data_IF_825005891176
#
_entry.id   IF_825005891176
#
_cell.length_a   1.000
_cell.length_b   1.000
_cell.length_c   1.000
_cell.angle_alpha   90.00
_cell.angle_beta   90.00
_cell.angle_gamma   90.00
#
_symmetry.space_group_name_H-M   'P 1'
#
loop_
_entity.id
_entity.type
_entity.pdbx_description
1 polymer ?
#
# COMPACT_ATOMS: atom_id res chain seq x y z
N UNK A 1 37.88 -22.72 12.52
CA UNK A 1 38.59 -23.77 13.60
C UNK A 1 38.13 -22.92 14.72
N UNK A 2 37.71 -21.72 14.73
CA UNK A 2 37.87 -21.29 16.11
C UNK A 2 36.48 -21.47 17.09
N UNK A 3 35.27 -22.18 16.39
CA UNK A 3 34.08 -22.41 17.42
C UNK A 3 34.25 -23.55 18.02
N UNK A 4 35.09 -24.51 17.74
CA UNK A 4 35.68 -25.72 18.42
C UNK A 4 36.91 -25.58 19.90
N UNK A 5 37.34 -24.49 19.70
CA UNK A 5 38.09 -24.60 21.29
C UNK A 5 36.75 -24.13 22.24
N UNK A 6 36.20 -22.96 22.06
CA UNK A 6 34.96 -22.70 23.18
C UNK A 6 34.26 -23.19 23.66
N UNK A 7 33.80 -24.18 22.88
CA UNK A 7 33.02 -25.57 23.19
C UNK A 7 33.67 -26.70 23.94
N UNK A 8 35.30 -27.05 23.53
CA UNK A 8 36.09 -27.53 24.56
C UNK A 8 36.03 -26.97 26.10
N UNK A 9 36.70 -25.66 25.55
CA UNK A 9 36.73 -24.85 27.17
C UNK A 9 35.86 -25.00 28.40
N UNK A 10 34.61 -24.96 27.23
CA UNK A 10 32.91 -24.93 28.54
C UNK A 10 32.89 -26.14 28.99
N UNK A 11 33.40 -27.28 28.23
CA UNK A 11 33.30 -28.71 28.47
C UNK A 11 33.75 -29.07 29.78
N UNK A 12 35.25 -28.56 29.51
CA UNK A 12 36.62 -28.90 30.31
C UNK A 12 36.14 -28.01 31.86
N UNK A 13 35.46 -26.74 31.90
CA UNK A 13 35.27 -25.91 32.86
C UNK A 13 33.73 -26.90 33.81
N UNK A 14 33.25 -27.49 32.92
CA UNK A 14 31.66 -28.22 33.50
C UNK A 14 32.14 -29.50 33.96
N UNK A 15 33.20 -30.04 33.18
CA UNK A 15 33.42 -31.13 33.62
C UNK A 15 34.33 -30.99 35.23
N UNK A 16 35.26 -30.08 35.28
CA UNK A 16 36.35 -29.33 36.53
C UNK A 16 34.85 -28.90 37.31
N UNK A 17 34.10 -28.20 37.10
CA UNK A 17 33.19 -27.98 38.08
C UNK A 17 32.17 -29.07 38.99
N UNK A 18 32.18 -30.02 38.15
CA UNK A 18 31.16 -31.74 38.75
C UNK A 18 32.40 -32.54 39.45
N UNK A 19 33.53 -32.02 39.20
CA UNK A 19 34.44 -32.84 40.25
C UNK A 19 34.82 -32.21 41.26
N UNK A 20 34.78 -30.75 41.20
CA UNK A 20 35.25 -30.19 42.45
C UNK A 20 34.34 -29.96 43.68
N UNK A 21 32.71 -30.15 43.25
CA UNK A 21 31.71 -30.08 44.10
C UNK A 21 31.30 -31.65 44.99
N UNK A 22 31.92 -32.77 44.28
CA UNK A 22 31.93 -33.80 45.16
C UNK A 22 33.18 -33.78 46.39
N UNK A 23 32.96 -33.53 47.59
CA UNK A 23 34.11 -33.98 48.53
C UNK A 23 33.52 -35.76 48.18
N UNK A 24 34.77 -36.37 48.80
CA UNK A 24 35.15 -37.37 48.36
C UNK A 24 34.40 -38.45 49.76
N UNK A 25 32.87 -39.16 49.10
CA UNK A 25 32.24 -40.30 49.39
C UNK A 25 31.16 -39.73 48.58
N UNK A 26 30.73 -41.27 48.04
CA UNK A 26 29.78 -41.20 46.82
C UNK A 26 29.83 -40.72 45.91
N UNK A 27 30.56 -41.65 44.76
CA UNK A 27 30.41 -41.54 43.81
C UNK A 27 28.94 -41.83 43.09
N UNK A 28 27.73 -40.71 43.14
CA UNK A 28 26.69 -40.85 42.52
C UNK A 28 26.79 -41.32 40.70
N UNK A 29 26.68 -42.82 40.13
CA UNK A 29 27.39 -43.46 39.34
C UNK A 29 27.26 -42.78 38.16
N UNK A 30 28.78 -43.25 37.67
CA UNK A 30 29.31 -42.87 35.96
C UNK A 30 27.54 -43.16 35.38
N UNK A 31 26.94 -44.11 35.58
CA UNK A 31 26.02 -44.51 34.32
C UNK A 31 24.70 -42.86 34.86
N UNK A 32 25.01 -42.13 35.65
CA UNK A 32 23.80 -40.56 35.95
C UNK A 32 24.34 -39.77 35.28
N UNK A 33 25.63 -39.71 35.09
CA UNK A 33 26.78 -38.87 34.09
C UNK A 33 26.14 -39.04 32.81
N UNK A 34 26.62 -40.32 32.20
CA UNK A 34 26.29 -41.33 30.72
C UNK A 34 24.46 -40.55 30.64
N UNK A 35 23.62 -40.85 31.64
CA UNK A 35 22.02 -40.45 31.00
C UNK A 35 22.15 -38.66 30.43
N UNK A 36 22.77 -38.00 31.20
CA UNK A 36 22.43 -36.84 30.98
C UNK A 36 23.77 -36.19 30.12
N UNK A 37 24.49 -36.90 29.57
CA UNK A 37 25.25 -37.10 28.52
C UNK A 37 24.33 -37.44 26.90
N UNK A 38 24.07 -38.80 27.05
CA UNK A 38 22.99 -39.31 26.31
C UNK A 38 22.04 -37.86 25.74
N UNK A 39 21.25 -37.25 26.67
CA UNK A 39 20.12 -36.50 26.31
C UNK A 39 20.65 -35.20 26.02
N UNK A 40 21.80 -34.85 26.16
CA UNK A 40 22.36 -33.37 25.84
C UNK A 40 22.77 -33.59 24.46
N UNK A 41 23.16 -34.70 23.89
CA UNK A 41 23.65 -35.44 22.45
C UNK A 41 22.43 -36.20 21.68
N UNK A 42 20.81 -36.06 21.93
CA UNK A 42 19.66 -35.55 21.75
C UNK A 42 18.94 -34.60 21.40
N UNK A 43 19.60 -34.07 22.10
CA UNK A 43 19.16 -32.62 21.70
C UNK A 43 19.54 -31.71 20.73
N UNK A 44 21.38 -31.96 20.84
CA UNK A 44 22.08 -31.55 20.18
C UNK A 44 21.77 -31.67 18.58
N UNK A 45 21.55 -33.31 18.21
CA UNK A 45 21.40 -33.99 16.83
C UNK A 45 19.82 -33.47 16.45
N UNK A 46 19.17 -33.19 17.46
CA UNK A 46 17.71 -32.27 16.94
C UNK A 46 18.21 -31.16 16.44
N UNK A 47 18.83 -30.25 17.23
CA UNK A 47 18.97 -28.80 17.20
C UNK A 47 19.66 -28.39 15.66
N UNK A 48 20.90 -29.58 15.29
CA UNK A 48 21.46 -29.27 14.48
C UNK A 48 20.28 -30.04 13.15
N UNK A 49 19.52 -30.64 13.18
CA UNK A 49 18.74 -30.74 12.24
C UNK A 49 17.43 -29.98 11.59
N UNK A 50 17.10 -29.30 13.09
CA UNK A 50 16.36 -27.66 12.92
C UNK A 50 17.20 -26.56 12.00
N UNK A 51 18.37 -26.15 12.30
CA UNK A 51 19.19 -25.25 11.90
C UNK A 51 19.89 -25.67 10.35
N UNK A 52 19.28 -27.16 10.04
CA UNK A 52 19.82 -27.22 8.28
C UNK A 52 18.35 -27.11 7.83
N UNK A 53 17.48 -27.24 8.48
CA UNK A 53 15.88 -26.75 7.55
C UNK A 53 15.43 -25.08 7.51
N UNK A 54 15.91 -24.51 8.35
CA UNK A 54 15.99 -22.98 8.83
C UNK A 54 16.79 -22.86 7.69
N UNK A 55 18.14 -23.09 7.39
CA UNK A 55 19.09 -22.85 6.68
C UNK A 55 18.28 -22.73 4.65
N UNK A 56 17.95 -23.74 5.03
CA UNK A 56 17.18 -24.06 3.83
C UNK A 56 16.14 -23.22 3.11
N UNK A 57 15.13 -23.02 4.37
CA UNK A 57 14.43 -21.26 4.12
C UNK A 57 14.48 -20.22 4.11
N UNK A 58 16.07 -19.99 5.01
CA UNK A 58 16.43 -18.52 4.24
C UNK A 58 16.96 -18.64 3.12
N UNK A 59 17.71 -19.82 2.63
CA UNK A 59 18.19 -19.63 1.01
C UNK A 59 17.15 -19.62 0.04
N UNK A 60 15.84 -20.25 0.48
CA UNK A 60 14.95 -19.68 -0.73
C UNK A 60 14.33 -18.18 -0.28
N UNK A 61 14.20 -17.78 0.90
CA UNK A 61 13.70 -16.21 0.81
C UNK A 61 14.89 -15.66 -0.11
N UNK A 62 16.05 -15.38 0.50
CA UNK A 62 16.83 -14.94 -0.44
C UNK A 62 17.20 -14.83 -1.83
N UNK A 63 16.80 -16.27 -2.30
CA UNK A 63 16.17 -16.38 -3.98
C UNK A 63 15.10 -15.59 -4.17
N UNK A 64 14.13 -15.54 -3.16
CA UNK A 64 12.75 -15.22 -4.02
C UNK A 64 12.89 -13.29 -3.52
N UNK A 65 13.63 -12.98 -2.48
CA UNK A 65 13.98 -11.14 -2.72
C UNK A 65 14.84 -10.85 -3.73
N UNK A 66 15.89 -12.00 -4.33
CA UNK A 66 16.84 -11.62 -5.34
C UNK A 66 15.97 -11.66 -6.78
N UNK A 67 14.79 -12.40 -7.18
CA UNK A 67 13.54 -12.50 -8.39
C UNK A 67 12.90 -11.41 -7.85
N UNK A 68 12.38 -10.73 -6.92
CA UNK A 68 11.80 -9.68 -7.00
C UNK A 68 12.75 -8.33 -6.98
N UNK A 69 13.89 -8.00 -6.78
CA UNK A 69 14.63 -7.21 -7.07
C UNK A 69 14.97 -7.08 -8.39
N UNK A 70 15.14 -7.91 -9.04
CA UNK A 70 14.98 -8.52 -10.52
C UNK A 70 13.80 -7.64 -11.52
N UNK A 71 12.74 -7.90 -10.89
CA UNK A 71 11.44 -7.43 -11.15
C UNK A 71 11.31 -5.93 -11.26
N UNK A 72 11.44 -5.59 -9.73
CA UNK A 72 10.94 -4.46 -9.59
C UNK A 72 12.09 -3.30 -10.51
N UNK A 73 13.45 -4.01 -10.98
CA UNK A 73 14.35 -3.37 -11.73
C UNK A 73 13.85 -3.15 -13.16
N UNK A 74 13.89 -4.15 -13.62
CA UNK A 74 12.84 -4.42 -15.24
C UNK A 74 11.83 -3.61 -14.85
N UNK A 75 10.41 -3.32 -14.17
CA UNK A 75 9.49 -2.24 -14.35
C UNK A 75 10.36 -1.27 -13.94
N UNK A 76 10.84 -1.08 -13.50
CA UNK A 76 11.25 0.59 -13.11
C UNK A 76 12.62 1.11 -14.79
N UNK A 77 13.25 0.47 -14.97
CA UNK A 77 13.41 0.39 -16.51
C UNK A 77 12.47 1.02 -17.79
N UNK A 78 11.12 0.16 -17.79
CA UNK A 78 10.46 0.11 -18.63
C UNK A 78 9.57 1.25 -18.34
N UNK A 79 8.94 1.77 -17.48
CA UNK A 79 8.54 3.20 -16.77
C UNK A 79 9.09 4.13 -17.63
N UNK A 80 10.73 4.26 -17.47
CA UNK A 80 11.68 5.27 -17.67
C UNK A 80 11.70 5.60 -19.37
N UNK A 81 11.62 3.82 -19.86
CA UNK A 81 11.02 4.21 -21.24
C UNK A 81 10.15 4.96 -22.24
N UNK A 82 9.14 4.40 -21.22
CA UNK A 82 7.40 4.83 -21.50
C UNK A 82 7.38 6.44 -20.84
N UNK A 83 8.22 7.05 -20.52
CA UNK A 83 8.55 8.18 -19.92
C UNK A 83 9.01 9.37 -21.03
N UNK A 84 10.08 8.64 -21.63
CA UNK A 84 10.79 9.10 -23.10
C UNK A 84 10.06 9.11 -23.88
N UNK A 85 9.37 8.30 -24.77
CA UNK A 85 8.27 7.99 -25.39
C UNK A 85 7.29 9.00 -25.37
N UNK A 86 6.49 9.32 -24.29
CA UNK A 86 5.55 10.03 -23.66
C UNK A 86 5.74 12.13 -23.94
N UNK A 87 7.13 11.76 -23.75
CA UNK A 87 8.24 12.98 -23.57
C UNK A 87 7.92 13.62 -25.44
N UNK A 88 8.69 12.33 -26.59
CA UNK A 88 8.67 12.10 -27.52
C UNK A 88 7.41 13.09 -28.41
N UNK A 89 6.47 11.73 -27.64
CA UNK A 89 4.70 12.59 -28.39
C UNK A 89 4.19 13.73 -28.37
N UNK A 90 4.98 13.92 -26.69
CA UNK A 90 4.13 15.60 -26.13
C UNK A 90 5.12 16.49 -27.55
N UNK A 91 6.13 16.57 -28.03
CA UNK A 91 7.19 17.25 -28.56
C UNK A 91 6.42 17.17 -29.85
N UNK A 92 6.07 16.15 -30.67
CA UNK A 92 5.66 15.89 -32.02
C UNK A 92 3.94 16.68 -32.23
N UNK A 93 3.24 16.31 -31.06
CA UNK A 93 2.06 17.09 -30.94
C UNK A 93 2.35 18.51 -31.07
N UNK A 94 3.07 19.11 -30.31
CA UNK A 94 3.60 20.71 -30.10
C UNK A 94 3.94 20.93 -31.67
N UNK A 95 4.58 20.56 -32.36
CA UNK A 95 5.16 20.50 -33.75
C UNK A 95 4.15 20.24 -34.69
N UNK A 96 3.23 19.43 -34.91
CA UNK A 96 2.45 19.57 -35.24
C UNK A 96 0.59 20.45 -35.40
N UNK A 97 0.33 21.03 -34.30
CA UNK A 97 0.08 22.14 -33.13
C UNK A 97 0.70 23.72 -33.94
N UNK A 98 1.88 23.66 -34.27
CA UNK A 98 1.99 24.78 -34.86
C UNK A 98 2.24 25.05 -36.09
N UNK A 99 2.23 23.46 -36.87
CA UNK A 99 2.39 23.23 -38.56
C UNK A 99 0.77 23.64 -38.80
N UNK A 100 -0.34 23.23 -38.51
CA UNK A 100 -2.00 23.47 -38.16
C UNK A 100 -1.98 25.34 -38.47
N UNK A 101 -1.73 25.58 -37.20
CA UNK A 101 -1.75 27.00 -37.17
C UNK A 101 -1.20 28.18 -38.03
N UNK A 102 -0.31 27.76 -38.86
CA UNK A 102 0.69 28.29 -39.83
C UNK A 102 -0.37 27.77 -40.95
N UNK A 103 -0.84 26.76 -41.36
CA UNK A 103 -1.60 26.70 -42.59
C UNK A 103 -2.87 27.17 -42.59
N UNK A 104 -3.75 27.45 -41.50
CA UNK A 104 -4.90 28.62 -41.14
C UNK A 104 -4.69 29.65 -41.57
N UNK A 105 -3.21 30.10 -40.98
CA UNK A 105 -2.92 31.55 -41.14
C UNK A 105 -2.18 31.86 -43.03
N UNK A 106 -2.78 30.93 -43.39
CA UNK A 106 -1.89 31.47 -45.20
C UNK A 106 -3.04 31.76 -46.36
N UNK A 107 -3.72 31.90 -46.06
CA UNK A 107 -4.49 32.32 -47.25
C UNK A 107 -6.20 33.81 -47.18
N UNK A 108 -5.33 34.82 -47.33
CA UNK A 108 -6.27 35.67 -47.10
C UNK A 108 -5.58 36.34 -48.23
N UNK A 109 -6.26 36.20 -49.62
CA UNK A 109 -6.08 37.24 -50.93
C UNK A 109 -7.60 38.44 -50.60
N UNK A 110 -7.20 39.64 -50.51
CA UNK A 110 -8.01 40.74 -50.52
C UNK A 110 -8.36 40.68 -52.10
N UNK A 111 -9.88 40.83 -52.06
CA UNK A 111 -10.53 41.59 -53.58
C UNK A 111 -11.89 40.80 -54.09
N UNK A 112 -12.80 40.93 -53.44
CA UNK A 112 -14.22 41.02 -53.79
C UNK A 112 -15.21 41.18 -53.14
N UNK A 113 -15.44 42.67 -53.15
CA UNK A 113 -16.82 43.26 -52.45
C UNK A 113 -18.13 43.36 -52.72
N UNK A 114 -18.82 42.94 -52.25
CA UNK A 114 -20.34 43.15 -52.51
C UNK A 114 -21.53 42.21 -52.01
N UNK A 115 -22.40 42.96 -52.20
CA UNK A 115 -23.53 42.96 -50.74
C UNK A 115 -24.53 42.36 -50.48
N UNK A 116 -24.48 41.28 -49.60
CA UNK A 116 -25.54 40.72 -48.67
C UNK A 116 -25.50 40.59 -47.43
N UNK A 117 -26.10 41.16 -46.88
CA UNK A 117 -26.34 41.13 -45.52
C UNK A 117 -26.52 39.76 -45.03
N UNK A 118 -25.35 38.81 -44.48
CA UNK A 118 -25.89 38.15 -43.66
C UNK A 118 -25.95 38.18 -41.88
N UNK A 119 -26.38 37.83 -41.35
CA UNK A 119 -27.03 37.75 -39.84
C UNK A 119 -25.72 37.26 -39.27
N UNK A 120 -25.39 37.67 -38.19
CA UNK A 120 -24.57 37.13 -37.04
C UNK A 120 -25.15 35.48 -36.92
N UNK A 121 -23.83 34.38 -37.29
CA UNK A 121 -23.59 33.05 -37.07
C UNK A 121 -23.43 32.98 -35.63
N UNK A 122 -24.80 32.47 -34.77
CA UNK A 122 -24.80 32.10 -33.93
C UNK A 122 -23.40 31.69 -33.34
N UNK A 123 -22.79 30.99 -31.69
CA UNK A 123 -22.14 30.41 -31.23
C UNK A 123 -21.82 28.90 -32.03
N UNK A 124 -20.90 29.29 -32.80
CA UNK A 124 -20.00 27.69 -33.31
C UNK A 124 -19.65 27.05 -32.01
N UNK A 125 -20.68 26.38 -31.12
CA UNK A 125 -19.53 25.30 -30.80
C UNK A 125 -19.25 24.43 -30.96
N UNK A 126 -17.71 23.97 -31.20
CA UNK A 126 -16.89 23.36 -31.25
C UNK A 126 -17.35 21.75 -30.14
N UNK A 127 -18.74 21.43 -31.47
CA UNK A 127 -18.71 19.72 -30.53
C UNK A 127 -17.94 19.07 -31.07
N UNK A 128 -16.75 19.41 -29.43
CA UNK A 128 -15.64 17.89 -29.53
C UNK A 128 -16.48 16.94 -29.36
N UNK A 129 -16.63 15.88 -30.79
CA UNK A 129 -16.91 14.68 -30.39
C UNK A 129 -16.48 13.93 -29.73
N UNK A 130 -17.30 12.74 -28.41
CA UNK A 130 -16.65 12.59 -27.66
C UNK A 130 -15.53 11.56 -27.86
N UNK A 131 -14.07 11.17 -27.92
CA UNK A 131 -13.52 10.02 -27.82
C UNK A 131 -14.21 8.74 -27.65
N UNK A 132 -15.33 7.93 -28.80
CA UNK A 132 -15.44 6.91 -29.22
C UNK A 132 -14.48 6.41 -29.89
N UNK A 133 -13.34 5.70 -28.49
CA UNK A 133 -12.42 4.33 -29.10
C UNK A 133 -13.83 3.42 -29.42
N UNK A 134 -14.01 3.06 -30.60
CA UNK A 134 -14.20 1.42 -30.57
C UNK A 134 -13.79 0.11 -29.49
N UNK A 135 -15.00 0.43 -28.82
CA UNK A 135 -14.71 -0.70 -27.53
C UNK A 135 -15.23 -2.28 -28.47
N UNK A 136 -13.80 -2.68 -28.60
CA UNK A 136 -13.82 -4.15 -29.28
C UNK A 136 -14.73 -5.19 -28.10
N UNK A 137 -16.11 -4.86 -28.33
CA UNK A 137 -16.85 -5.63 -28.58
C UNK A 137 -16.62 -6.74 -29.85
N UNK A 138 -16.42 -7.62 -29.72
CA UNK A 138 -16.20 -8.95 -30.13
C UNK A 138 -15.23 -10.10 -30.05
N UNK A 139 -15.30 -10.06 -29.31
CA UNK A 139 -14.72 -12.14 -28.42
C UNK A 139 -16.14 -12.19 -27.87
N UNK A 140 -17.22 -12.75 -29.03
CA UNK A 140 -18.36 -13.53 -28.20
C UNK A 140 -17.51 -14.55 -27.25
N UNK A 141 -18.39 -14.00 -25.70
CA UNK A 141 -19.12 -15.03 -24.67
C UNK A 141 -20.28 -16.16 -25.54
N UNK A 142 -19.30 -17.21 -26.32
CA UNK A 142 -19.97 -18.43 -26.56
C UNK A 142 -19.29 -19.44 -25.71
N UNK A 143 -20.17 -19.58 -24.89
CA UNK A 143 -20.89 -20.89 -24.21
C UNK A 143 -19.57 -21.99 -24.32
N UNK A 144 -19.09 -21.50 -22.36
CA UNK A 144 -18.77 -22.36 -21.64
C UNK A 144 -20.02 -22.99 -20.62
N UNK A 145 -20.88 -23.49 -21.23
CA UNK A 145 -22.25 -24.57 -20.24
C UNK A 145 -20.95 -25.89 -20.17
N UNK A 146 -20.46 -26.12 -19.43
CA UNK A 146 -19.12 -27.41 -19.17
C UNK A 146 -18.87 -27.60 -18.10
N UNK A 147 -19.68 -28.31 -17.05
CA UNK A 147 -18.86 -29.02 -16.22
C UNK A 147 -17.29 -28.54 -15.41
N UNK A 148 -16.43 -27.66 -15.98
CA UNK A 148 -15.39 -26.79 -14.74
C UNK A 148 -15.16 -25.84 -14.13
N UNK A 149 -16.67 -25.06 -13.79
CA UNK A 149 -16.85 -24.24 -12.64
C UNK A 149 -16.54 -25.08 -11.09
N UNK A 150 -16.89 -26.58 -10.49
CA UNK A 150 -16.49 -27.09 -10.01
C UNK A 150 -14.57 -27.56 -9.52
N UNK A 151 -14.42 -27.72 -11.10
CA UNK A 151 -12.67 -27.68 -10.61
C UNK A 151 -12.16 -26.69 -10.32
N UNK A 152 -12.67 -25.80 -11.14
CA UNK A 152 -11.57 -24.59 -10.74
C UNK A 152 -11.83 -24.02 -9.22
N UNK A 153 -13.20 -23.86 -8.83
CA UNK A 153 -13.41 -23.80 -7.47
C UNK A 153 -13.15 -24.83 -6.17
N UNK A 154 -12.84 -26.06 -6.72
CA UNK A 154 -11.96 -27.22 -6.48
C UNK A 154 -10.37 -26.66 -6.03
N UNK A 155 -9.72 -26.53 -6.86
CA UNK A 155 -8.67 -26.29 -7.69
C UNK A 155 -8.09 -24.76 -6.16
N UNK A 156 -9.36 -23.79 -6.60
CA UNK A 156 -9.17 -22.61 -5.56
C UNK A 156 -9.04 -22.86 -3.90
N UNK A 157 -9.77 -23.97 -3.83
CA UNK A 157 -10.19 -24.31 -2.46
C UNK A 157 -8.40 -25.49 -1.95
N UNK A 158 -7.73 -25.84 -3.13
CA UNK A 158 -6.52 -26.66 -2.83
C UNK A 158 -5.08 -26.16 -2.91
N UNK A 159 -5.27 -24.88 -3.74
CA UNK A 159 -4.20 -24.32 -4.23
C UNK A 159 -3.78 -23.07 -2.65
N UNK A 160 -4.97 -23.11 -2.07
CA UNK A 160 -4.72 -22.53 -0.58
C UNK A 160 -4.69 -23.47 0.08
N UNK A 161 -3.32 -24.00 0.35
CA UNK A 161 -2.66 -24.94 1.14
C UNK A 161 -2.95 -24.50 2.92
N UNK A 162 -3.39 -25.03 3.66
CA UNK A 162 -3.63 -24.87 5.17
C UNK A 162 -2.27 -23.69 5.90
N UNK A 163 -2.10 -22.64 5.12
CA UNK A 163 -1.20 -21.77 6.20
C UNK A 163 -3.03 -20.94 6.91
N UNK A 164 -2.85 -21.25 8.29
CA UNK A 164 -3.78 -20.49 8.92
C UNK A 164 -4.11 -18.92 8.43
N UNK A 165 -5.19 -18.70 7.75
CA UNK A 165 -5.09 -17.16 7.42
C UNK A 165 -4.51 -15.99 8.82
N UNK A 166 -4.00 -16.75 9.71
CA UNK A 166 -3.38 -15.67 10.32
C UNK A 166 -3.75 -14.36 10.16
N UNK A 167 -4.73 -13.37 10.63
CA UNK A 167 -4.79 -11.84 11.00
C UNK A 167 -3.94 -10.83 9.95
N UNK A 168 -4.16 -11.04 9.09
CA UNK A 168 -3.64 -9.94 8.31
C UNK A 168 -4.99 -8.75 7.73
N UNK A 169 -4.56 -7.18 8.03
CA UNK A 169 -5.24 -6.62 7.82
C UNK A 169 -4.41 -5.20 7.26
N UNK A 170 -4.73 -5.19 6.26
CA UNK A 170 -3.91 -3.68 5.50
C UNK A 170 -4.91 -3.08 4.26
N UNK A 171 -5.18 -1.57 4.64
CA UNK A 171 -5.48 -0.86 3.84
C UNK A 171 -4.80 0.22 3.79
N UNK A 172 -5.05 0.84 2.22
CA UNK A 172 -5.04 2.37 1.86
C UNK A 172 -5.65 2.97 0.89
N UNK A 173 -6.29 3.62 1.34
CA UNK A 173 -7.31 4.89 0.67
C UNK A 173 -6.94 6.01 0.15
N UNK A 174 -7.11 6.50 -1.26
CA UNK A 174 -6.81 7.78 -1.30
C UNK A 174 -7.70 8.90 -1.67
N UNK A 175 -7.91 10.14 -1.64
CA UNK A 175 -9.01 11.30 -2.41
C UNK A 175 -8.57 11.21 -4.18
N UNK A 176 -9.18 10.98 -5.05
CA UNK A 176 -8.96 11.37 -6.23
C UNK A 176 -9.67 12.14 -6.62
N UNK A 177 -10.12 13.27 -6.04
CA UNK A 177 -10.63 14.65 -6.36
C UNK A 177 -10.62 16.11 -5.04
N UNK A 178 -10.84 17.10 -5.61
CA UNK A 178 -10.66 17.80 -4.34
C UNK A 178 -11.97 18.11 -3.46
N UNK A 179 -11.76 18.10 -2.19
CA UNK A 179 -13.25 17.97 -1.36
C UNK A 179 -13.33 18.98 -0.37
N UNK A 180 -14.42 19.66 -0.88
CA UNK A 180 -15.05 20.33 0.53
C UNK A 180 -15.75 20.24 1.45
N UNK A 181 -15.60 20.14 2.64
CA UNK A 181 -16.10 19.52 3.56
C UNK A 181 -16.43 20.47 5.18
N UNK A 182 -17.71 20.25 5.45
CA UNK A 182 -18.18 21.42 6.73
C UNK A 182 -17.34 20.42 8.05
N UNK A 183 -17.59 21.40 8.87
CA UNK A 183 -17.00 21.18 10.65
C UNK A 183 -18.01 19.10 10.83
N UNK A 184 -17.27 18.55 11.25
CA UNK A 184 -17.54 17.09 11.52
C UNK A 184 -17.84 16.35 10.68
N UNK A 185 -17.56 16.78 9.15
CA UNK A 185 -17.56 16.15 8.10
C UNK A 185 -16.59 14.78 8.29
N UNK A 186 -17.15 13.71 7.55
CA UNK A 186 -16.13 12.74 7.28
C UNK A 186 -15.12 12.77 6.05
N UNK A 187 -13.86 12.82 5.65
CA UNK A 187 -13.27 12.51 4.42
C UNK A 187 -13.23 11.33 4.19
N UNK A 188 -13.58 11.07 3.07
CA UNK A 188 -14.05 9.81 2.28
C UNK A 188 -12.66 9.79 0.90
N UNK A 189 -12.17 8.81 1.31
CA UNK A 189 -11.25 8.80 0.53
C UNK A 189 -11.46 7.55 -0.33
N UNK A 190 -12.23 8.04 -1.61
CA UNK A 190 -13.27 7.14 -2.77
C UNK A 190 -12.48 6.23 -3.21
N UNK A 191 -11.21 6.36 -3.53
CA UNK A 191 -10.47 4.89 -4.28
C UNK A 191 -9.60 4.14 -3.63
N UNK A 192 -9.82 3.18 -3.34
CA UNK A 192 -9.33 2.13 -2.62
C UNK A 192 -8.00 1.47 -3.70
N UNK A 193 -6.70 1.28 -2.64
CA UNK A 193 -5.48 0.90 -3.18
C UNK A 193 -5.13 -0.65 -2.76
N UNK A 194 -5.81 -0.72 -1.63
CA UNK A 194 -4.83 -1.73 -0.71
C UNK A 194 -6.57 -1.85 -0.37
N UNK A 195 -7.03 -3.26 0.31
CA UNK A 195 -8.21 -3.54 1.21
C UNK A 195 -7.54 -4.79 1.82
N UNK A 196 -6.83 -5.51 2.24
CA UNK A 196 -6.66 -7.09 2.48
C UNK A 196 -7.35 -7.03 4.12
N UNK A 197 -8.25 -7.48 4.77
CA UNK A 197 -9.57 -7.87 5.31
C UNK A 197 -10.24 -7.23 5.38
N UNK A 198 -10.49 -6.31 4.42
CA UNK A 198 -11.53 -5.38 3.59
C UNK A 198 -12.09 -4.65 5.11
N UNK A 199 -10.85 -3.96 5.95
CA UNK A 199 -11.15 -2.88 6.97
C UNK A 199 -11.77 -1.81 6.41
N UNK A 200 -11.72 -1.28 5.30
CA UNK A 200 -11.98 0.35 5.30
C UNK A 200 -13.42 -0.13 4.59
N UNK A 201 -14.25 1.14 4.52
CA UNK A 201 -15.43 1.54 3.66
C UNK A 201 -15.35 2.70 2.98
N UNK A 202 -15.10 3.01 1.89
CA UNK A 202 -15.18 4.36 0.94
C UNK A 202 -16.26 4.78 1.04
N UNK A 203 -17.65 3.95 1.48
CA UNK A 203 -18.76 5.06 1.43
C UNK A 203 -19.10 5.88 2.60
N UNK A 204 -18.67 5.57 3.47
CA UNK A 204 -18.95 6.19 4.85
C UNK A 204 -17.45 6.50 5.06
N UNK A 205 -15.91 6.22 4.49
CA UNK A 205 -14.92 6.70 5.05
C UNK A 205 -13.76 6.58 6.09
N UNK A 206 -14.59 5.01 6.25
CA UNK A 206 -14.43 4.60 7.81
C UNK A 206 -13.71 3.60 7.26
N UNK A 207 -13.07 3.24 8.68
CA UNK A 207 -12.03 2.03 8.87
C UNK A 207 -12.61 1.01 10.13
N UNK A 208 -13.05 0.00 10.08
CA UNK A 208 -13.83 -0.97 10.80
C UNK A 208 -12.82 -1.90 11.14
N UNK A 209 -12.70 -2.04 12.27
CA UNK A 209 -11.34 -2.87 12.84
C UNK A 209 -11.77 -4.22 12.96
N UNK A 210 -11.46 -5.54 12.16
CA UNK A 210 -12.27 -6.67 12.10
C UNK A 210 -11.63 -7.47 13.29
N UNK A 211 -10.15 -7.32 13.44
CA UNK A 211 -9.21 -8.35 14.34
C UNK A 211 -8.59 -7.22 15.57
N UNK A 212 -9.16 -7.77 17.09
CA UNK A 212 -8.22 -6.38 18.38
C UNK A 212 -6.13 -6.63 17.63
N UNK A 213 -5.84 -6.12 18.02
CA UNK A 213 -4.49 -5.84 17.57
C UNK A 213 -3.55 -4.43 17.94
N UNK A 214 -2.48 -4.41 17.17
CA UNK A 214 -1.71 -2.74 17.34
C UNK A 214 -1.78 -2.86 15.89
N UNK A 215 -1.71 -1.98 15.70
CA UNK A 215 -2.09 -1.41 14.22
C UNK A 215 -1.27 0.16 14.01
N UNK A 216 -0.61 0.15 13.00
CA UNK A 216 0.15 1.40 12.26
C UNK A 216 -1.05 2.11 11.55
N UNK A 217 -1.15 3.31 11.83
CA UNK A 217 -2.02 4.17 10.67
C UNK A 217 -1.78 5.31 11.13
N UNK A 218 -1.65 5.42 9.23
CA UNK A 218 -1.23 7.06 8.62
C UNK A 218 -1.90 7.66 7.94
N UNK A 219 -1.73 8.86 7.89
CA UNK A 219 -2.50 10.13 7.17
C UNK A 219 -1.81 10.51 6.99
N UNK A 220 -1.95 11.32 5.24
CA UNK A 220 -1.46 11.98 4.92
C UNK A 220 -2.69 13.03 4.12
N UNK A 221 -2.62 14.21 3.80
CA UNK A 221 -3.64 15.19 3.17
C UNK A 221 -2.63 16.89 3.14
N UNK A 222 -3.17 16.99 1.79
CA UNK A 222 -2.65 18.45 1.38
C UNK A 222 -4.23 19.27 1.27
N UNK A 223 -3.78 20.70 1.61
CA UNK A 223 -5.30 21.62 1.66
C UNK A 223 -4.72 22.19 0.11
N UNK A 224 -6.04 23.00 -0.43
CA UNK A 224 -5.86 23.56 -1.58
C UNK A 224 -5.26 25.34 -1.19
N UNK A 225 -4.80 25.37 -2.15
CA UNK A 225 -4.49 26.89 -1.66
C UNK A 225 -5.19 27.93 -1.42
N UNK A 226 -4.87 29.16 -0.20
CA UNK A 226 -5.83 30.37 0.49
C UNK A 226 -6.73 29.26 1.07
N UNK A 227 -6.85 28.52 1.13
CA UNK A 227 -7.90 27.32 2.39
C UNK A 227 -7.48 26.90 3.79
N UNK A 228 -7.73 26.97 4.61
CA UNK A 228 -6.88 26.52 5.90
C UNK A 228 -7.59 25.07 6.19
N UNK A 229 -7.12 23.96 6.66
CA UNK A 229 -7.51 22.52 7.05
C UNK A 229 -7.16 22.18 8.51
N UNK A 230 -8.09 21.73 9.00
CA UNK A 230 -7.86 21.19 10.15
C UNK A 230 -8.66 20.10 10.09
N UNK A 231 -8.29 18.81 10.17
CA UNK A 231 -8.32 17.22 10.31
C UNK A 231 -8.01 16.73 11.70
N UNK A 232 -9.09 15.89 11.76
CA UNK A 232 -9.00 14.84 13.13
C UNK A 232 -8.74 13.40 12.64
N UNK A 233 -7.95 12.73 13.05
CA UNK A 233 -8.05 10.93 12.82
C UNK A 233 -8.64 10.97 14.24
N UNK A 234 -9.88 10.36 14.47
CA UNK A 234 -10.55 9.91 15.46
C UNK A 234 -10.92 8.23 15.62
N UNK A 235 -11.06 7.40 16.64
CA UNK A 235 -12.11 6.08 17.13
C UNK A 235 -12.62 6.44 17.75
N UNK A 236 -13.83 6.04 17.28
CA UNK A 236 -15.06 5.79 17.77
C UNK A 236 -15.89 7.54 18.27
N UNK A 237 -15.53 8.77 17.85
CA UNK A 237 -15.63 9.82 18.08
C UNK A 237 -14.30 9.77 18.92
N UNK A 238 -13.55 9.76 19.67
CA UNK A 238 -12.43 10.00 20.63
C UNK A 238 -11.11 10.62 19.72
N UNK A 239 -10.82 11.45 20.24
CA UNK A 239 -9.58 12.18 19.06
C UNK A 239 -8.03 11.39 19.22
N UNK A 240 -7.79 10.59 18.59
CA UNK A 240 -5.99 10.68 18.01
C UNK A 240 -5.11 11.27 17.73
N UNK A 241 -5.39 12.12 17.06
CA UNK A 241 -4.73 12.83 16.21
C UNK A 241 -4.97 14.05 15.93
N UNK A 242 -4.43 15.22 15.59
CA UNK A 242 -4.91 16.70 14.95
C UNK A 242 -3.78 16.90 13.84
N UNK A 243 -4.53 17.42 12.93
CA UNK A 243 -3.40 17.62 11.71
C UNK A 243 -4.35 19.69 11.27
N UNK A 244 -3.25 20.73 11.31
CA UNK A 244 -3.69 21.79 10.88
C UNK A 244 -2.75 22.31 9.59
N UNK A 245 -3.08 22.31 8.61
CA UNK A 245 -2.57 23.02 7.56
C UNK A 245 -3.15 24.56 7.20
N UNK A 246 -2.18 25.59 7.61
CA UNK A 246 -2.58 27.24 7.25
C UNK A 246 -3.12 27.35 6.54
N UNK A 247 -4.20 28.82 6.12
CA UNK A 247 -4.27 29.03 4.94
C UNK A 247 -2.84 30.10 4.17
N UNK A 248 -2.65 29.54 2.96
CA UNK A 248 -1.51 30.68 2.18
C UNK A 248 -1.94 30.20 0.95
N UNK A 249 -0.91 31.56 0.50
CA UNK A 249 -0.86 31.46 -1.19
C UNK A 249 -0.32 29.64 -2.20
N UNK A 250 0.56 28.79 -1.55
CA UNK A 250 0.61 27.83 -2.02
C UNK A 250 -0.13 26.65 -0.99
N UNK A 251 0.01 25.46 -1.40
CA UNK A 251 -0.85 24.25 -0.98
C UNK A 251 0.46 24.01 0.05
N UNK A 252 -0.24 23.26 1.46
CA UNK A 252 0.41 22.82 2.43
C UNK A 252 0.08 20.70 2.50
N UNK A 253 0.92 20.50 3.10
CA UNK A 253 0.97 19.33 3.48
C UNK A 253 1.00 18.61 4.76
N UNK A 254 0.22 17.87 5.23
CA UNK A 254 0.84 17.46 6.70
C UNK A 254 0.76 16.23 6.57
N UNK A 255 1.75 15.42 7.21
CA UNK A 255 1.28 14.02 7.53
C UNK A 255 1.31 13.59 8.88
N UNK A 256 0.66 12.64 9.45
CA UNK A 256 0.42 12.06 11.00
C UNK A 256 0.36 10.03 11.03
N UNK A 257 1.52 10.09 11.59
CA UNK A 257 1.76 8.34 11.52
C UNK A 257 1.25 7.86 13.47
N UNK A 258 0.44 7.09 13.87
CA UNK A 258 0.67 6.66 14.79
C UNK A 258 0.45 5.39 15.00
N UNK A 259 0.71 4.53 16.27
CA UNK A 259 0.49 3.20 16.53
C UNK A 259 -0.74 2.76 17.81
N UNK A 260 -1.42 2.45 17.26
CA UNK A 260 -3.06 2.65 18.44
C UNK A 260 -3.13 1.05 18.55
N UNK A 261 -3.61 0.91 19.64
CA UNK A 261 -4.43 -0.28 20.32
C UNK A 261 -5.67 -0.37 19.99
N UNK A 262 -6.41 -1.29 18.97
CA UNK A 262 -7.56 -1.27 18.42
C UNK A 262 -8.22 -2.27 18.78
N UNK A 263 -9.35 -2.17 19.57
CA UNK A 263 -10.46 -3.32 19.58
C UNK A 263 -11.14 -3.69 18.72
N UNK A 264 -11.96 -4.86 18.28
CA UNK A 264 -12.79 -5.45 17.54
C UNK A 264 -14.07 -4.86 16.74
N UNK A 265 -14.31 -4.07 16.10
CA UNK A 265 -15.12 -3.61 15.79
C UNK A 265 -15.21 -1.68 15.72
N UNK A 266 -13.61 -1.49 16.21
CA UNK A 266 -13.73 -0.15 16.46
C UNK A 266 -13.83 0.45 15.29
N UNK A 267 -14.10 1.58 15.18
CA UNK A 267 -14.31 2.89 13.59
C UNK A 267 -13.30 3.78 13.74
N UNK A 268 -12.29 3.97 12.60
CA UNK A 268 -11.12 4.95 12.45
C UNK A 268 -11.38 5.79 11.56
N UNK A 269 -11.61 7.23 11.26
CA UNK A 269 -11.89 7.86 10.32
C UNK A 269 -11.10 9.48 10.93
N UNK A 270 -11.05 9.54 9.55
CA UNK A 270 -10.52 11.32 9.16
C UNK A 270 -11.75 12.46 9.27
N UNK A 271 -11.75 13.49 10.03
CA UNK A 271 -12.89 14.21 9.46
C UNK A 271 -11.89 15.86 10.14
N UNK A 272 -13.13 16.70 9.85
CA UNK A 272 -12.95 17.77 9.93
C UNK A 272 -12.98 18.66 11.31
N UNK A 273 -12.08 19.18 12.04
CA UNK A 273 -12.35 19.58 13.52
C UNK A 273 -13.49 20.61 13.97
N UNK A 274 -14.61 20.41 14.45
CA UNK A 274 -15.10 20.93 14.76
C UNK A 274 -15.05 22.64 15.03
N UNK A 275 -15.10 23.46 14.40
CA UNK A 275 -15.42 24.67 14.60
C UNK A 275 -15.76 25.28 13.38
N UNK A 276 -16.58 26.20 13.88
CA UNK A 276 -17.71 27.19 13.08
C UNK A 276 -16.46 28.41 12.41
N UNK A 277 -15.52 28.56 13.40
CA UNK A 277 -14.23 29.89 12.75
C UNK A 277 -13.71 29.77 11.31
N UNK A 278 -13.69 28.19 11.11
CA UNK A 278 -12.19 28.00 9.88
C UNK A 278 -13.46 28.02 8.60
N UNK A 279 -13.34 28.69 7.38
CA UNK A 279 -14.59 29.17 6.30
C UNK A 279 -13.14 28.53 5.37
N UNK A 280 -14.12 27.39 4.47
CA UNK A 280 -13.22 26.75 3.05
C UNK A 280 -12.31 26.03 3.90
N UNK A 281 -12.89 24.20 4.35
CA UNK A 281 -12.07 23.62 4.29
C UNK A 281 -11.96 22.24 3.08
N UNK A 282 -11.14 22.73 2.33
CA UNK A 282 -10.53 22.02 1.05
C UNK A 282 -9.75 21.01 0.77
N UNK A 283 -9.80 19.70 0.95
CA UNK A 283 -8.47 19.40 0.10
C UNK A 283 -8.21 18.89 -0.83
N UNK A 284 -7.05 19.21 -1.68
CA UNK A 284 -6.49 19.12 -2.93
C UNK A 284 -6.98 17.96 -3.53
N UNK A 285 -7.19 17.77 -4.94
CA UNK A 285 -6.65 16.17 -5.34
C UNK A 285 -7.21 15.85 -6.80
N UNK A 286 -6.66 15.37 -7.37
CA UNK A 286 -7.09 14.95 -9.13
C UNK A 286 -7.37 13.55 -9.28
N UNK A 287 -7.53 12.72 -10.49
CA UNK A 287 -7.74 11.61 -10.69
C UNK A 287 -6.04 11.16 -11.21
N UNK A 288 -5.43 11.98 -10.88
CA UNK A 288 -3.79 11.23 -11.35
C UNK A 288 -2.81 11.82 -10.45
N UNK A 289 -3.35 13.02 -9.43
CA UNK A 289 -2.55 13.68 -8.20
C UNK A 289 -3.33 13.31 -6.65
N UNK A 290 -2.79 11.79 -6.43
CA UNK A 290 -3.19 11.65 -4.93
C UNK A 290 -2.36 12.11 -3.67
N UNK A 291 -2.85 13.34 -3.11
CA UNK A 291 -1.78 14.26 -2.08
C UNK A 291 -2.78 13.90 -0.77
N UNK A 292 -4.09 13.40 -0.57
CA UNK A 292 -4.43 12.84 0.48
C UNK A 292 -4.46 11.55 0.47
N UNK A 293 -3.77 10.53 1.94
CA UNK A 293 -4.47 9.17 1.64
C UNK A 293 -4.65 8.91 3.20
N UNK A 294 -5.38 7.67 3.22
CA UNK A 294 -5.14 7.07 4.70
C UNK A 294 -5.29 5.71 4.69
N UNK A 295 -4.27 5.58 5.67
CA UNK A 295 -3.58 3.76 5.60
C UNK A 295 -3.61 2.90 6.92
N UNK A 296 -3.67 1.86 7.07
CA UNK A 296 -3.47 1.31 8.23
C UNK A 296 -2.78 -0.17 7.85
N UNK A 297 -1.89 -0.71 8.86
CA UNK A 297 -1.80 -2.12 8.71
C UNK A 297 -1.83 -2.76 10.61
N UNK A 298 -2.28 -3.88 10.73
CA UNK A 298 -2.07 -5.15 11.33
C UNK A 298 -0.60 -5.09 11.65
N UNK A 299 -0.15 -4.76 12.59
CA UNK A 299 1.97 -5.28 13.03
C UNK A 299 1.51 -6.38 14.07
N UNK A 300 0.16 -6.57 14.74
CA UNK A 300 0.21 -8.23 15.52
C UNK A 300 -1.15 -7.92 16.52
N UNK A 301 -1.99 -9.20 16.12
CA UNK A 301 -3.05 -8.85 16.85
C UNK A 301 -2.86 -9.27 18.63
N UNK A 302 -3.70 -8.75 19.32
CA UNK A 302 -3.99 -8.93 20.74
C UNK A 302 -4.99 -10.12 21.49
#
# INVERSE_FOLDING_TARGET
>A
MAVSIEIVVVLVLCLYGIIHCTNAEEVESIADVKKVLDRVLEEVTHLKFDNSYLRRKQKKLDNSQTELLQEFHNVKTNNHKLQAELQRLSIQNKILNNLVRRQCSGERNDKDQDPYTFTKPDTYTTRILPNTFPANRDIENKHISGKGKSSIDKVRKRLFLNVPTTSIVAFSAVLDHEATLGPLQVVKYNKILTNVGNAYDPRHGHANIPIKGIYLVAVTSMNHNNEEMHIELVRNDDLQGSMYMPAGEQYDSMSQTLVLSLEKNDLVWVRVYNSNTYVGHRLYGTSVEFYNTFSAILLFPL
#
